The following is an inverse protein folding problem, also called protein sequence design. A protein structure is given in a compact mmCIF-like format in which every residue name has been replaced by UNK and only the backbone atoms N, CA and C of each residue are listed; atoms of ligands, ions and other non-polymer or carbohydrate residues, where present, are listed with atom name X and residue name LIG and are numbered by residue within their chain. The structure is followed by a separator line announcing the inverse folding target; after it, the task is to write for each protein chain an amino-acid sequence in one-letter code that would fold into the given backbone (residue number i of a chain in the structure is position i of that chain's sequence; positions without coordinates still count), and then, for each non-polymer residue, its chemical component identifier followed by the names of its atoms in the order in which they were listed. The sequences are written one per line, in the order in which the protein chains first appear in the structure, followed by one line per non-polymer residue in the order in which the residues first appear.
data_IF_903483830055
#
_entry.id   IF_903483830055
#
_cell.length_a   1.000
_cell.length_b   1.000
_cell.length_c   1.000
_cell.angle_alpha   90.00
_cell.angle_beta   90.00
_cell.angle_gamma   90.00
#
_symmetry.space_group_name_H-M   'P 1'
#
loop_
_entity.id
_entity.type
_entity.pdbx_description
1 polymer ?
#
# COMPACT_ATOMS: atom_id res chain seq x y z
N UNK A 1 -5.23 -11.98 -0.32
CA UNK A 1 -5.58 -11.10 -0.42
C UNK A 1 -6.51 -10.25 0.26
N UNK A 2 -8.15 -10.47 -0.31
CA UNK A 2 -8.94 -10.03 0.00
C UNK A 2 -9.93 -9.96 0.97
N UNK A 3 -9.46 -10.79 2.28
CA UNK A 3 -9.96 -10.87 3.63
C UNK A 3 -10.10 -9.88 4.84
N UNK A 4 -9.15 -9.13 4.73
CA UNK A 4 -9.57 -8.69 5.76
C UNK A 4 -9.80 -6.63 5.12
N UNK A 5 -9.15 -6.62 3.74
CA UNK A 5 -9.14 -5.39 3.27
C UNK A 5 -10.42 -4.94 2.44
N UNK A 6 -11.36 -5.85 2.23
CA UNK A 6 -12.77 -5.78 1.82
C UNK A 6 -13.73 -5.18 3.73
N UNK A 7 -13.28 -5.49 4.45
CA UNK A 7 -13.98 -4.81 5.50
C UNK A 7 -13.24 -3.61 6.14
N UNK A 8 -11.93 -3.61 6.16
CA UNK A 8 -11.00 -2.52 6.83
C UNK A 8 -11.05 -1.25 5.96
N UNK A 9 -11.50 -1.08 4.35
CA UNK A 9 -11.31 0.07 3.68
C UNK A 9 -12.32 0.65 3.59
N UNK A 10 -13.38 0.36 3.82
CA UNK A 10 -14.68 1.21 3.91
C UNK A 10 -15.05 1.61 4.92
N UNK A 11 -14.54 1.21 6.26
CA UNK A 11 -14.28 1.32 7.30
C UNK A 11 -13.68 2.70 8.26
N UNK A 12 -12.38 3.02 7.38
CA UNK A 12 -11.61 4.67 7.05
C UNK A 12 -12.41 5.18 6.51
N UNK A 13 -13.34 5.25 5.73
CA UNK A 13 -14.08 6.37 5.15
C UNK A 13 -15.33 6.43 5.42
N UNK A 14 -15.67 7.44 5.49
CA UNK A 14 -17.45 7.97 5.79
C UNK A 14 -18.56 7.72 4.87
N UNK A 15 -19.43 6.98 4.68
CA UNK A 15 -20.41 6.24 4.30
C UNK A 15 -20.64 7.67 3.06
N UNK A 16 -20.55 8.61 2.76
CA UNK A 16 -20.80 9.49 1.69
C UNK A 16 -19.51 9.47 0.68
N UNK A 17 -18.13 9.38 0.86
CA UNK A 17 -16.80 9.31 0.67
C UNK A 17 -16.21 7.53 0.17
N UNK A 18 -16.98 7.06 1.08
CA UNK A 18 -16.87 5.73 0.76
C UNK A 18 -15.88 5.13 -0.67
N UNK A 19 -16.46 5.03 -1.28
CA UNK A 19 -16.19 4.63 -2.91
C UNK A 19 -14.96 5.42 -3.65
N UNK A 20 -15.52 6.68 -3.15
CA UNK A 20 -14.30 7.72 -4.04
C UNK A 20 -12.87 7.98 -3.51
N UNK A 21 -12.95 7.74 -1.79
CA UNK A 21 -11.98 7.47 -0.66
C UNK A 21 -11.12 6.26 -1.27
N UNK A 22 -11.89 5.18 -1.39
CA UNK A 22 -11.36 3.55 -2.20
C UNK A 22 -10.70 4.13 -3.23
N UNK A 23 -11.30 4.10 -4.33
CA UNK A 23 -11.22 4.72 -5.68
C UNK A 23 -9.64 5.28 -5.48
N UNK A 24 -9.56 6.74 -5.31
CA UNK A 24 -8.48 7.89 -5.28
C UNK A 24 -7.13 7.08 -4.41
N UNK A 25 -7.37 6.10 -3.21
CA UNK A 25 -6.37 5.85 -2.42
C UNK A 25 -5.62 4.84 -3.64
N UNK A 26 -6.77 3.43 -3.87
CA UNK A 26 -5.86 2.65 -4.48
C UNK A 26 -4.92 3.16 -6.14
N UNK A 27 -5.73 3.89 -6.75
CA UNK A 27 -5.35 4.41 -7.39
C UNK A 27 -3.84 5.14 -7.80
N UNK A 28 -3.92 5.85 -6.51
CA UNK A 28 -2.49 6.68 -5.67
C UNK A 28 -1.46 5.37 -5.64
N UNK A 29 -1.85 4.57 -4.59
CA UNK A 29 -0.96 3.07 -4.65
C UNK A 29 -1.05 2.50 -5.53
N UNK A 30 -1.37 2.82 -6.75
CA UNK A 30 -1.62 2.15 -8.13
C UNK A 30 -0.44 2.29 -8.82
N UNK A 31 -0.50 3.70 -8.96
CA UNK A 31 0.92 4.44 -9.62
C UNK A 31 2.06 4.33 -8.74
N UNK A 32 1.72 4.69 -7.37
CA UNK A 32 3.14 4.65 -6.66
C UNK A 32 3.58 3.40 -6.83
N UNK A 33 3.37 2.17 -6.59
CA UNK A 33 4.11 0.64 -6.97
C UNK A 33 4.14 0.42 -8.14
N UNK A 34 2.79 0.19 -8.59
CA UNK A 34 2.34 -0.66 -9.64
C UNK A 34 3.15 0.32 -11.08
N UNK A 35 3.41 1.72 -11.23
CA UNK A 35 4.01 2.65 -11.78
C UNK A 35 5.36 2.43 -11.64
N UNK A 36 5.12 3.18 -10.40
CA UNK A 36 6.83 3.46 -10.25
C UNK A 36 8.38 2.03 -9.84
N UNK A 37 7.97 1.40 -9.10
CA UNK A 37 8.68 0.47 -8.66
C UNK A 37 9.36 -0.37 -9.90
N UNK A 38 8.99 -0.34 -11.00
CA UNK A 38 9.53 -1.48 -12.22
C UNK A 38 10.61 -0.54 -12.04
N UNK A 39 10.78 1.03 -12.74
CA UNK A 39 11.62 1.42 -12.83
C UNK A 39 12.67 1.50 -11.42
N UNK A 40 12.30 1.50 -10.51
CA UNK A 40 13.48 1.43 -9.82
C UNK A 40 14.40 0.30 -9.62
N UNK A 41 13.32 -1.04 -10.00
CA UNK A 41 13.73 -2.16 -9.70
C UNK A 41 14.70 -2.74 -10.65
N UNK A 42 14.45 -1.88 -11.98
CA UNK A 42 15.61 -2.19 -13.06
C UNK A 42 16.57 -1.12 -13.38
N UNK A 43 16.49 0.06 -12.40
CA UNK A 43 17.72 0.58 -12.46
C UNK A 43 18.87 0.65 -11.04
N UNK A 44 18.11 -0.37 -10.03
CA UNK A 44 18.92 -1.17 -8.86
C UNK A 44 19.57 -2.36 -10.00
N UNK A 45 18.90 -3.03 -10.34
CA UNK A 45 19.20 -4.08 -11.44
C UNK A 45 20.50 -3.86 -12.06
N UNK A 46 20.71 -2.60 -12.98
CA UNK A 46 21.77 -2.14 -13.67
C UNK A 46 22.46 -1.69 -13.17
N UNK A 47 22.38 -0.76 -11.63
CA UNK A 47 23.25 -0.39 -11.21
C UNK A 47 24.19 -1.61 -10.49
N UNK A 48 23.70 -2.50 -9.73
CA UNK A 48 23.90 -3.92 -9.63
C UNK A 48 24.79 -4.56 -10.50
N UNK A 49 24.82 -4.59 -11.65
CA UNK A 49 25.46 -5.32 -12.47
C UNK A 49 24.76 -6.32 -12.52
N UNK A 50 23.46 -7.01 -12.57
CA UNK A 50 22.92 -7.97 -12.19
C UNK A 50 22.57 -9.06 -11.05
N UNK A 51 23.13 -8.26 -10.03
CA UNK A 51 22.78 -8.58 -8.99
C UNK A 51 21.63 -8.68 -8.45
N UNK A 52 20.68 -9.21 -7.50
CA UNK A 52 19.41 -10.01 -7.39
C UNK A 52 19.48 -9.18 -5.38
N UNK A 53 20.24 -8.63 -5.07
CA UNK A 53 20.35 -8.69 -3.39
C UNK A 53 19.61 -6.87 -3.35
N UNK A 54 20.09 -6.09 -4.74
CA UNK A 54 19.69 -4.54 -4.37
C UNK A 54 17.91 -4.40 -4.09
N UNK A 55 17.41 -5.44 -5.05
CA UNK A 55 16.26 -5.31 -5.30
C UNK A 55 15.11 -6.07 -4.03
N UNK A 56 16.25 -7.59 -3.72
CA UNK A 56 15.55 -7.68 -2.49
C UNK A 56 15.43 -6.91 -1.26
N UNK A 57 16.68 -6.08 -0.67
CA UNK A 57 16.09 -4.97 0.25
C UNK A 57 15.09 -3.87 -0.08
N UNK A 58 14.97 -3.36 -1.38
CA UNK A 58 14.45 -2.72 -1.86
C UNK A 58 12.46 -3.51 -1.34
N UNK A 59 12.72 -4.18 -1.73
CA UNK A 59 11.29 -5.28 -1.23
C UNK A 59 11.24 -5.21 0.58
N UNK A 60 12.15 -5.31 0.95
CA UNK A 60 12.29 -6.08 2.55
C UNK A 60 12.61 -4.46 2.84
N UNK A 61 12.76 -3.17 2.52
CA UNK A 61 12.21 -1.83 2.92
C UNK A 61 10.84 -1.12 2.82
N UNK A 62 10.49 -1.50 1.67
CA UNK A 62 8.60 -1.45 1.10
C UNK A 62 7.63 -2.18 2.00
N UNK A 63 8.30 -3.81 2.82
CA UNK A 63 7.85 -4.76 3.61
C UNK A 63 7.58 -4.25 5.08
N UNK A 64 8.69 -3.09 5.34
CA UNK A 64 8.98 -2.79 7.09
C UNK A 64 8.18 -1.52 6.62
N UNK A 65 8.25 -0.31 5.78
CA UNK A 65 7.25 0.24 5.89
C UNK A 65 5.96 -0.20 6.19
N UNK A 66 5.36 -0.89 5.23
CA UNK A 66 4.36 -1.49 5.10
C UNK A 66 3.57 -2.10 6.94
N UNK A 67 4.79 -2.77 7.48
CA UNK A 67 4.24 -3.38 9.03
C UNK A 67 4.72 -2.25 9.88
N UNK A 68 5.44 -1.05 9.48
CA UNK A 68 5.14 0.03 10.48
C UNK A 68 3.72 0.82 10.27
N UNK A 69 3.80 1.12 9.27
CA UNK A 69 2.62 1.76 8.89
C UNK A 69 1.00 0.67 9.97
N UNK A 70 1.38 -0.02 9.56
CA UNK A 70 -0.27 -1.46 10.25
C UNK A 70 0.02 -0.80 12.13
N UNK A 71 0.80 0.03 12.43
CA UNK A 71 0.72 0.25 14.34
C UNK A 71 0.23 1.73 14.01
N UNK A 72 -0.12 2.49 12.63
CA UNK A 72 -0.04 3.69 13.00
C UNK A 72 -1.80 3.59 11.79
N UNK A 73 -2.08 2.39 11.95
CA UNK A 73 -3.60 2.11 11.07
C UNK A 73 -4.51 2.04 12.13
N UNK A 74 -5.58 3.07 12.30
CA UNK A 74 -6.60 3.41 13.21
C UNK A 74 -7.74 1.53 13.37
N UNK A 75 -7.89 1.11 14.77
CA UNK A 75 -8.72 0.50 14.86
C UNK A 75 -10.07 0.45 14.32
N UNK A 76 -10.77 -0.25 13.40
CA UNK A 76 -11.77 0.18 12.97
C UNK A 76 -13.37 -0.92 13.45
N UNK A 77 -13.02 -1.64 14.69
CA UNK A 77 -13.75 -2.61 15.45
C UNK A 77 -14.89 -1.64 16.38
N UNK A 78 -16.51 -1.46 15.59
CA UNK A 78 -17.00 -0.82 16.31
C UNK A 78 -17.21 0.55 15.98
N UNK A 79 -16.88 1.15 15.43
CA UNK A 79 -17.33 2.33 15.08
C UNK A 79 -18.29 2.64 13.87
N UNK A 80 -19.22 3.53 14.27
CA UNK A 80 -20.49 4.13 13.75
C UNK A 80 -19.98 4.78 12.37
N UNK A 81 -20.48 4.18 11.30
CA UNK A 81 -20.25 4.42 9.99
C UNK A 81 -21.02 6.08 9.35
N UNK A 82 -22.01 6.42 10.29
CA UNK A 82 -23.01 6.88 10.00
C UNK A 82 -23.40 7.80 9.81
N UNK A 83 -21.98 8.83 9.58
CA UNK A 83 -21.84 10.21 9.74
C UNK A 83 -21.44 10.70 8.09
#
# INVERSE_FOLDING_TARGET
MYGIQGAYFPELFSARYRYTGIAVSKEFAAVASGGIAPFIAAALLAWAQGAYWPIATYIAVLAGISFVATFFSPETRGISLRQ
#
